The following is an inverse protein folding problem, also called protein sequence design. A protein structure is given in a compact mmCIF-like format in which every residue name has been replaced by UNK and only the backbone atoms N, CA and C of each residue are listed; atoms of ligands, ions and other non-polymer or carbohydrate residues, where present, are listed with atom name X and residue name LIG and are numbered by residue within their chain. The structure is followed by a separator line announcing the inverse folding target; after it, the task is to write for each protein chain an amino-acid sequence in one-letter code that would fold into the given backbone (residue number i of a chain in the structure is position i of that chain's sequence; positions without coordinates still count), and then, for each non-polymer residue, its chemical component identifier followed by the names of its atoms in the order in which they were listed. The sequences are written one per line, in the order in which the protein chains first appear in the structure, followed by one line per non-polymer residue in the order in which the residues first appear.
data_IF_375505371095
#
_entry.id   IF_375505371095
#
_cell.length_a   1.000
_cell.length_b   1.000
_cell.length_c   1.000
_cell.angle_alpha   90.00
_cell.angle_beta   90.00
_cell.angle_gamma   90.00
#
_symmetry.space_group_name_H-M   'P 1'
#
loop_
_entity.id
_entity.type
_entity.pdbx_description
1 polymer ?
#
# COMPACT_ATOMS: atom_id res chain seq x y z
N UNK A 1 17.06 1.11 4.18
CA UNK A 1 16.42 2.33 3.69
C UNK A 1 15.73 2.42 2.66
N UNK A 2 14.73 3.65 2.24
CA UNK A 2 14.40 3.76 1.08
C UNK A 2 14.34 5.44 0.57
N UNK A 3 14.99 5.58 -0.84
CA UNK A 3 15.15 6.88 -1.26
C UNK A 3 13.91 6.97 -2.52
N UNK A 4 13.47 7.80 -2.62
CA UNK A 4 12.35 8.58 -3.76
C UNK A 4 12.99 9.65 -4.01
N UNK A 5 12.87 9.84 -5.83
CA UNK A 5 12.81 10.38 -6.51
C UNK A 5 11.66 10.59 -7.20
N UNK A 6 11.20 11.72 -7.58
CA UNK A 6 9.77 12.17 -8.22
C UNK A 6 10.57 13.28 -9.53
N UNK A 7 10.50 13.33 -10.49
CA UNK A 7 10.85 13.99 -11.99
C UNK A 7 9.69 14.09 -12.69
N UNK A 8 9.39 15.44 -13.48
CA UNK A 8 8.45 15.88 -14.68
C UNK A 8 9.45 16.31 -15.87
N UNK A 9 9.03 15.29 -16.88
CA UNK A 9 10.06 15.93 -17.87
C UNK A 9 9.35 15.43 -19.24
N UNK A 10 9.87 15.82 -20.28
CA UNK A 10 9.64 15.85 -22.00
C UNK A 10 10.08 14.40 -22.37
N UNK A 11 9.64 14.06 -23.70
CA UNK A 11 10.35 12.90 -24.06
C UNK A 11 11.70 12.40 -24.18
N UNK A 12 12.55 13.11 -24.54
CA UNK A 12 14.17 13.27 -24.94
C UNK A 12 14.21 13.48 -23.14
N UNK A 13 13.97 14.25 -22.90
CA UNK A 13 14.56 14.00 -21.36
C UNK A 13 14.36 12.87 -20.77
N UNK A 14 13.11 12.43 -20.54
CA UNK A 14 13.20 11.05 -20.20
C UNK A 14 13.98 9.54 -20.81
N UNK A 15 14.16 10.00 -22.37
CA UNK A 15 15.34 9.19 -23.06
C UNK A 15 16.76 9.52 -22.38
N UNK A 16 16.99 9.90 -22.23
CA UNK A 16 18.43 11.00 -21.75
C UNK A 16 18.61 10.36 -19.97
N UNK A 17 17.59 10.42 -19.57
CA UNK A 17 17.44 10.32 -18.02
C UNK A 17 17.54 8.40 -17.99
N UNK A 18 16.95 8.09 -18.85
CA UNK A 18 17.13 6.37 -18.69
C UNK A 18 18.13 5.89 -19.28
N UNK A 19 18.78 6.50 -20.27
CA UNK A 19 20.54 6.47 -20.36
C UNK A 19 20.96 6.25 -19.10
N UNK A 20 21.18 7.62 -18.83
CA UNK A 20 21.88 7.89 -17.56
C UNK A 20 21.65 6.86 -16.35
N UNK A 21 20.58 6.43 -16.09
CA UNK A 21 20.36 5.23 -15.31
C UNK A 21 20.97 4.02 -16.07
N UNK A 22 20.58 3.59 -16.90
CA UNK A 22 21.59 2.14 -17.30
C UNK A 22 23.04 2.32 -17.45
N UNK A 23 23.49 3.52 -17.51
CA UNK A 23 25.00 3.94 -17.79
C UNK A 23 25.39 4.14 -16.01
N UNK A 24 24.40 4.18 -14.82
CA UNK A 24 24.93 4.49 -13.46
C UNK A 24 24.68 3.23 -13.06
N UNK A 25 23.94 2.30 -13.64
CA UNK A 25 23.72 1.03 -12.97
C UNK A 25 25.10 0.10 -14.06
N UNK A 26 25.56 0.21 -14.80
CA UNK A 26 26.66 -0.63 -15.37
C UNK A 26 27.84 0.05 -15.02
N UNK A 27 27.88 1.37 -15.05
CA UNK A 27 29.47 2.12 -15.12
C UNK A 27 29.34 2.82 -13.72
N UNK A 28 30.84 3.17 -12.80
CA UNK A 28 30.45 4.43 -11.77
C UNK A 28 30.72 5.87 -12.25
N UNK A 29 29.75 5.97 -12.71
CA UNK A 29 29.86 6.89 -13.62
C UNK A 29 29.90 8.60 -12.25
N UNK A 30 30.45 9.62 -12.65
CA UNK A 30 29.95 10.55 -11.33
C UNK A 30 28.14 10.81 -11.64
N UNK A 31 28.01 10.95 -10.40
CA UNK A 31 26.24 11.43 -10.43
C UNK A 31 26.22 12.33 -9.90
N UNK A 32 25.87 13.92 -10.03
CA UNK A 32 25.76 14.74 -9.62
C UNK A 32 24.42 14.75 -8.51
N UNK A 33 23.46 13.36 -8.60
CA UNK A 33 22.72 13.20 -7.63
C UNK A 33 23.33 12.43 -6.69
N UNK A 34 23.91 12.64 -5.14
CA UNK A 34 23.96 11.43 -4.38
C UNK A 34 23.19 10.84 -4.00
N UNK A 35 21.98 10.13 -4.36
CA UNK A 35 21.10 9.51 -4.58
C UNK A 35 21.65 8.03 -5.84
N UNK A 36 21.49 8.71 -6.69
CA UNK A 36 21.85 7.59 -7.80
C UNK A 36 22.85 7.17 -7.87
N UNK A 37 24.06 7.78 -6.65
CA UNK A 37 25.48 7.36 -6.47
C UNK A 37 25.19 5.98 -5.49
N UNK A 38 23.36 5.76 -5.10
CA UNK A 38 23.43 4.47 -4.41
C UNK A 38 23.27 3.34 -5.28
N UNK A 39 23.06 3.58 -6.54
CA UNK A 39 23.17 2.21 -7.61
C UNK A 39 24.07 1.61 -7.63
N UNK A 40 25.35 2.59 -6.85
CA UNK A 40 26.60 1.47 -7.40
C UNK A 40 26.75 0.55 -6.47
N UNK A 41 26.75 0.47 -5.06
CA UNK A 41 26.96 0.57 -3.78
C UNK A 41 26.47 -1.29 -3.30
N UNK A 42 24.90 -0.98 -3.58
CA UNK A 42 24.03 -1.99 -2.46
C UNK A 42 22.68 -2.08 -3.08
N UNK A 43 21.87 -1.80 -4.15
CA UNK A 43 19.95 -1.72 -3.65
C UNK A 43 19.50 -2.99 -3.37
N UNK A 44 18.63 -3.53 -2.81
CA UNK A 44 17.85 -4.86 -2.57
C UNK A 44 16.64 -4.65 -4.11
N UNK A 45 16.54 -3.24 -4.23
CA UNK A 45 15.06 -3.21 -5.25
C UNK A 45 15.18 -1.94 -5.41
N UNK A 46 14.91 -1.84 -7.16
CA UNK A 46 14.56 -0.52 -8.27
C UNK A 46 13.39 -0.57 -8.08
N UNK A 47 12.46 0.16 -8.45
CA UNK A 47 11.25 0.30 -9.05
C UNK A 47 11.22 1.56 -9.68
N UNK A 48 11.35 1.15 -11.06
CA UNK A 48 10.99 3.14 -11.94
C UNK A 48 9.15 2.77 -12.09
N UNK A 49 8.91 3.81 -12.11
CA UNK A 49 7.32 4.16 -12.48
C UNK A 49 7.30 5.51 -13.44
N UNK A 50 7.31 5.21 -14.66
CA UNK A 50 6.47 6.48 -15.30
C UNK A 50 5.30 6.42 -16.03
N UNK A 51 4.84 7.29 -16.34
CA UNK A 51 3.30 7.84 -16.10
C UNK A 51 3.09 8.74 -17.66
N UNK A 52 2.54 8.83 -18.66
CA UNK A 52 2.11 10.04 -19.68
C UNK A 52 1.01 10.63 -18.92
N UNK A 53 1.55 12.21 -19.08
CA UNK A 53 0.88 13.34 -18.53
C UNK A 53 0.71 13.89 -19.91
N UNK A 54 -0.16 14.97 -19.42
CA UNK A 54 -0.60 15.86 -20.74
C UNK A 54 0.22 16.67 -21.51
N UNK A 55 1.54 17.20 -20.60
CA UNK A 55 3.01 17.91 -20.94
C UNK A 55 4.06 17.25 -20.68
N UNK A 56 3.91 15.60 -21.23
CA UNK A 56 5.09 15.02 -20.87
C UNK A 56 4.98 13.87 -19.89
N UNK A 57 5.90 13.44 -19.05
CA UNK A 57 5.90 12.10 -18.26
C UNK A 57 6.44 12.19 -17.14
N UNK A 58 6.03 11.97 -16.10
CA UNK A 58 5.81 11.92 -14.66
C UNK A 58 6.51 10.47 -14.33
N UNK A 59 7.86 10.48 -13.80
CA UNK A 59 8.79 9.67 -13.52
C UNK A 59 8.85 9.43 -11.84
N UNK A 60 8.50 8.17 -11.26
CA UNK A 60 9.44 8.34 -9.90
C UNK A 60 9.99 7.10 -9.64
N UNK A 61 11.00 7.45 -9.68
CA UNK A 61 12.19 6.06 -8.90
C UNK A 61 12.41 5.92 -7.90
N UNK A 62 12.14 4.60 -7.13
CA UNK A 62 12.42 4.39 -5.86
C UNK A 62 14.29 3.18 -6.09
N UNK A 63 14.46 3.35 -4.80
CA UNK A 63 15.90 2.59 -4.78
C UNK A 63 15.68 1.96 -3.14
N UNK A 64 15.88 0.96 -2.81
CA UNK A 64 15.77 0.33 -1.44
C UNK A 64 16.97 -0.29 -1.47
N UNK A 65 17.56 0.38 -0.15
CA UNK A 65 19.20 -0.05 0.20
C UNK A 65 19.00 -0.87 1.53
N UNK A 66 19.64 -2.11 1.30
CA UNK A 66 19.98 -3.04 2.76
C UNK A 66 21.06 -2.77 3.20
N UNK A 67 21.69 -1.87 4.38
CA UNK A 67 23.22 -1.98 4.87
C UNK A 67 22.82 -3.04 5.53
N UNK A 68 24.33 -4.51 5.09
CA UNK A 68 24.20 -5.76 5.20
C UNK A 68 23.98 -6.41 6.51
N UNK A 69 23.37 -7.44 6.67
CA UNK A 69 23.53 -8.09 7.60
C UNK A 69 22.77 -9.51 7.56
N UNK A 70 22.88 -10.38 7.11
CA UNK A 70 22.49 -11.87 7.67
C UNK A 70 23.29 -12.56 8.74
N UNK A 71 22.82 -13.65 9.01
CA UNK A 71 22.13 -14.69 9.49
C UNK A 71 20.97 -14.89 10.46
N UNK A 72 19.91 -15.40 10.07
CA UNK A 72 19.23 -16.88 10.67
C UNK A 72 18.79 -16.27 11.57
N UNK A 73 17.64 -16.92 12.11
CA UNK A 73 16.55 -17.44 13.01
C UNK A 73 16.99 -16.80 14.26
N UNK A 74 16.19 -15.65 14.99
CA UNK A 74 16.10 -15.81 16.80
C UNK A 74 15.07 -15.32 17.39
N UNK A 75 14.40 -15.99 17.78
CA UNK A 75 13.10 -15.33 18.51
C UNK A 75 13.61 -14.87 19.68
N UNK A 76 13.63 -13.78 20.22
CA UNK A 76 13.24 -13.37 21.77
C UNK A 76 12.05 -11.73 21.85
N UNK A 77 11.09 -11.77 21.64
CA UNK A 77 10.07 -10.60 21.69
C UNK A 77 10.14 -10.32 23.32
N UNK A 78 10.41 -8.80 23.34
CA UNK A 78 9.61 -8.37 24.85
C UNK A 78 8.69 -7.75 24.53
N UNK A 79 7.32 -8.02 25.71
CA UNK A 79 5.83 -7.89 24.78
C UNK A 79 5.52 -6.69 24.76
N UNK A 80 5.21 -5.93 23.56
CA UNK A 80 4.52 -4.50 23.29
C UNK A 80 3.15 -5.42 22.85
N UNK A 81 1.73 -4.96 23.53
CA UNK A 81 0.28 -5.12 22.94
C UNK A 81 0.65 -4.41 21.75
N UNK A 82 0.82 -4.67 20.86
CA UNK A 82 0.29 -4.67 19.10
C UNK A 82 0.34 -5.67 18.29
N UNK A 83 -0.43 -5.77 17.43
CA UNK A 83 -0.63 -7.10 16.56
C UNK A 83 0.52 -7.61 16.02
N UNK A 84 0.77 -8.79 15.87
CA UNK A 84 2.07 -9.43 15.98
C UNK A 84 2.75 -9.15 14.38
N UNK A 85 2.20 -8.64 13.53
CA UNK A 85 2.85 -8.20 11.95
C UNK A 85 2.85 -6.99 11.76
N UNK A 86 3.86 -6.46 10.69
CA UNK A 86 3.51 -5.20 9.92
C UNK A 86 2.19 -4.95 9.11
N UNK A 87 2.07 -3.28 9.97
CA UNK A 87 0.99 -2.69 9.25
C UNK A 87 1.16 -2.88 7.88
N UNK A 88 1.97 -2.59 7.11
CA UNK A 88 2.11 -3.07 5.40
C UNK A 88 1.23 -4.68 4.89
N UNK A 89 1.79 -5.62 5.82
CA UNK A 89 1.43 -6.89 5.47
C UNK A 89 0.09 -7.00 6.08
N UNK A 90 -0.77 -6.41 6.99
CA UNK A 90 -2.10 -6.22 7.56
C UNK A 90 -3.04 -5.45 6.30
N UNK A 91 -2.44 -4.02 5.63
CA UNK A 91 -3.38 -3.53 4.77
C UNK A 91 -2.99 -4.43 3.40
N UNK A 92 -2.51 -5.17 2.74
CA UNK A 92 -2.24 -5.79 2.11
C UNK A 92 -3.29 -7.39 2.60
N UNK A 93 -3.39 -7.80 3.11
CA UNK A 93 -4.16 -9.07 3.81
C UNK A 93 -5.64 -8.65 3.69
N UNK A 94 -5.80 -7.22 4.40
CA UNK A 94 -7.24 -6.29 4.06
C UNK A 94 -7.81 -6.12 3.08
N UNK A 95 -6.67 -5.22 2.13
CA UNK A 95 -7.18 -5.78 0.79
C UNK A 95 -7.87 -6.49 -0.14
N UNK A 96 -7.17 -7.80 0.28
CA UNK A 96 -7.09 -8.60 -0.59
C UNK A 96 -8.53 -9.45 -0.09
N UNK A 97 -9.18 -9.54 1.33
CA UNK A 97 -10.51 -9.47 2.01
C UNK A 97 -11.45 -8.57 2.00
N UNK A 98 -11.36 -6.89 1.85
CA UNK A 98 -12.15 -6.43 0.88
C UNK A 98 -12.75 -6.89 -0.41
N UNK A 99 -11.38 -7.20 -1.28
CA UNK A 99 -11.65 -7.82 -3.13
C UNK A 99 -12.48 -9.02 -3.10
N UNK A 100 -12.37 -9.56 -2.39
CA UNK A 100 -13.22 -11.13 -2.12
C UNK A 100 -14.58 -10.82 -1.68
N UNK A 101 -15.05 -10.09 -0.60
CA UNK A 101 -16.86 -9.50 -0.44
C UNK A 101 -16.98 -8.99 -1.69
N UNK A 102 -16.12 -7.81 -2.06
CA UNK A 102 -16.77 -7.28 -3.75
C UNK A 102 -17.19 -7.77 -4.66
N UNK A 103 -16.30 -9.22 -4.57
CA UNK A 103 -16.46 -10.17 -5.63
C UNK A 103 -18.00 -10.52 -5.56
N UNK A 104 -18.12 -11.00 -4.42
CA UNK A 104 -19.15 -11.49 -3.41
C UNK A 104 -20.52 -10.77 -3.79
N UNK A 105 -20.75 -9.41 -3.77
CA UNK A 105 -21.38 -8.46 -3.74
C UNK A 105 -22.15 -8.38 -4.93
N UNK A 106 -20.59 -8.35 -6.17
CA UNK A 106 -21.02 -7.86 -7.58
C UNK A 106 -21.91 -8.88 -8.23
N UNK A 107 -21.63 -10.27 -7.78
CA UNK A 107 -22.32 -11.65 -7.96
C UNK A 107 -23.38 -11.86 -7.18
N UNK A 108 -24.05 -10.92 -6.45
CA UNK A 108 -24.98 -11.14 -5.62
C UNK A 108 -25.06 -12.22 -4.60
N UNK A 109 -23.94 -12.41 -4.47
CA UNK A 109 -23.86 -13.23 -3.29
C UNK A 109 -23.02 -13.19 -2.18
N UNK A 110 -24.42 -13.31 -0.77
CA UNK A 110 -23.48 -13.20 0.72
C UNK A 110 -22.35 -13.87 0.96
N UNK A 111 -21.50 -13.08 1.21
CA UNK A 111 -20.15 -13.57 1.88
C UNK A 111 -20.38 -14.26 3.02
N UNK A 112 -19.19 -15.70 3.11
CA UNK A 112 -19.64 -16.42 4.38
C UNK A 112 -19.06 -16.38 5.29
N UNK A 113 -19.60 -16.88 6.45
CA UNK A 113 -18.99 -16.27 7.75
C UNK A 113 -17.95 -16.22 7.73
N UNK A 114 -17.00 -17.08 7.48
CA UNK A 114 -15.38 -17.11 7.78
C UNK A 114 -14.53 -16.08 7.05
N UNK A 115 -15.13 -15.17 5.81
CA UNK A 115 -14.41 -14.05 5.28
C UNK A 115 -14.91 -12.88 6.03
N UNK A 116 -16.36 -12.93 6.68
CA UNK A 116 -16.81 -11.95 7.57
C UNK A 116 -16.10 -11.74 8.68
N UNK A 117 -16.06 -12.72 9.42
CA UNK A 117 -15.09 -12.99 10.64
C UNK A 117 -13.55 -12.63 10.44
N UNK A 118 -12.95 -12.82 9.47
CA UNK A 118 -11.67 -11.96 8.72
C UNK A 118 -11.51 -10.73 8.77
N UNK A 119 -12.73 -10.00 8.35
CA UNK A 119 -12.58 -8.95 7.54
C UNK A 119 -12.40 -8.27 9.17
N UNK A 120 -13.63 -8.71 10.19
CA UNK A 120 -13.71 -8.07 11.67
C UNK A 120 -12.79 -7.96 12.71
N UNK A 121 -12.01 -9.11 12.17
CA UNK A 121 -10.65 -9.30 12.65
C UNK A 121 -9.21 -8.28 12.34
N UNK A 122 -9.53 -8.43 11.19
CA UNK A 122 -8.50 -7.23 10.70
C UNK A 122 -9.03 -5.87 10.47
N UNK A 123 -10.30 -5.34 10.49
CA UNK A 123 -10.39 -3.47 11.19
C UNK A 123 -10.07 -3.64 12.46
N UNK A 124 -10.52 -4.35 13.25
CA UNK A 124 -9.95 -4.22 15.42
C UNK A 124 -8.45 -4.06 14.53
N UNK A 125 -7.45 -4.88 14.45
CA UNK A 125 -6.34 -4.78 14.15
C UNK A 125 -6.07 -3.67 13.74
N UNK A 126 -6.30 -2.82 12.36
CA UNK A 126 -6.21 -1.81 11.84
C UNK A 126 -6.31 -0.27 12.78
N UNK A 127 -7.70 -0.60 13.38
CA UNK A 127 -7.68 0.86 14.32
C UNK A 127 -6.60 0.56 15.75
N UNK A 128 -5.92 -0.33 15.92
CA UNK A 128 -5.21 -0.58 17.08
C UNK A 128 -3.72 0.17 16.56
N UNK A 129 -3.33 0.63 15.51
CA UNK A 129 -1.78 1.10 15.15
C UNK A 129 -2.26 2.26 15.27
N UNK A 130 -1.06 2.73 16.03
CA UNK A 130 -0.89 4.21 16.59
C UNK A 130 -0.58 5.16 15.27
N UNK A 131 -0.41 6.30 15.26
CA UNK A 131 -0.47 7.14 14.41
C UNK A 131 -1.23 6.96 12.74
N UNK A 132 -2.17 6.38 12.65
CA UNK A 132 -2.53 6.02 11.17
C UNK A 132 -3.84 6.66 11.18
N UNK A 133 -4.23 7.13 11.61
CA UNK A 133 -5.51 7.78 10.81
C UNK A 133 -6.79 8.47 12.01
N UNK A 134 -6.56 7.96 13.55
CA UNK A 134 -7.34 8.24 14.73
C UNK A 134 -8.57 9.13 14.12
N UNK A 135 -8.44 10.21 13.77
CA UNK A 135 -9.73 11.16 13.54
C UNK A 135 -11.11 10.43 12.90
N UNK A 136 -10.23 9.68 11.84
CA UNK A 136 -11.52 8.79 10.74
C UNK A 136 -11.54 7.41 11.22
N UNK A 137 -10.92 6.97 12.29
CA UNK A 137 -11.60 5.55 12.56
C UNK A 137 -13.13 5.12 13.14
N UNK A 138 -13.55 6.21 14.11
CA UNK A 138 -14.84 6.24 14.07
C UNK A 138 -15.92 5.89 13.09
N UNK A 139 -15.66 7.08 12.16
CA UNK A 139 -16.61 6.60 10.92
C UNK A 139 -16.34 5.79 9.96
N UNK A 140 -15.02 4.86 10.09
CA UNK A 140 -14.59 4.04 9.64
C UNK A 140 -14.99 2.49 9.71
N UNK A 141 -15.09 2.65 11.16
CA UNK A 141 -15.52 1.62 11.75
C UNK A 141 -17.07 1.18 11.78
N UNK A 142 -17.95 2.09 11.81
CA UNK A 142 -19.32 2.59 11.49
C UNK A 142 -19.61 1.83 10.35
N UNK A 143 -19.03 2.24 9.30
CA UNK A 143 -19.20 1.84 7.80
C UNK A 143 -18.70 0.35 7.95
N UNK A 144 -17.84 -0.30 8.14
CA UNK A 144 -17.12 -1.47 8.71
C UNK A 144 -18.81 -2.46 9.73
N UNK A 145 -19.10 -1.90 10.30
CA UNK A 145 -20.39 -2.38 11.06
C UNK A 145 -21.22 -2.42 10.75
N UNK A 146 -21.70 -1.63 9.53
CA UNK A 146 -23.33 -1.40 9.03
C UNK A 146 -22.92 -2.42 7.89
N UNK A 147 -21.64 -2.45 7.27
CA UNK A 147 -21.49 -3.67 6.03
C UNK A 147 -21.31 -5.09 6.80
N UNK A 148 -20.85 -5.47 8.14
CA UNK A 148 -21.18 -6.94 8.70
C UNK A 148 -22.51 -7.36 9.30
N UNK A 149 -23.11 -6.19 9.78
CA UNK A 149 -24.97 -6.42 9.85
C UNK A 149 -25.79 -6.83 8.31
N UNK A 150 -25.65 -6.14 7.71
CA UNK A 150 -26.09 -6.27 6.35
C UNK A 150 -25.59 -7.46 5.83
N UNK A 151 -24.70 -8.40 5.70
CA UNK A 151 -24.47 -9.54 5.44
C UNK A 151 -24.55 -10.65 6.19
N UNK A 152 -24.88 -10.28 7.78
CA UNK A 152 -25.80 -11.57 8.72
C UNK A 152 -27.44 -11.21 8.41
N UNK A 153 -27.47 -10.03 8.05
CA UNK A 153 -29.15 -10.01 7.93
C UNK A 153 -29.49 -10.41 6.44
N UNK A 154 -28.10 -10.90 5.42
CA UNK A 154 -28.48 -11.26 4.60
C UNK A 154 -29.36 -9.97 3.63
N UNK A 155 -28.86 -9.18 3.61
CA UNK A 155 -29.61 -7.82 3.02
C UNK A 155 -28.62 -7.16 1.88
N UNK A 156 -29.06 -7.44 0.90
CA UNK A 156 -27.82 -7.39 -0.12
C UNK A 156 -27.73 -5.81 -1.16
N UNK A 157 -28.97 -5.93 -0.64
CA UNK A 157 -29.05 -4.02 -1.04
C UNK A 157 -27.91 -2.97 -0.07
N UNK A 158 -28.59 -3.05 1.25
CA UNK A 158 -27.77 -2.88 2.28
C UNK A 158 -25.82 -3.01 2.02
N UNK A 159 -25.77 -4.23 1.52
CA UNK A 159 -24.26 -4.87 1.60
C UNK A 159 -23.52 -4.04 0.21
N UNK A 160 -24.64 -3.28 -0.73
CA UNK A 160 -24.02 -2.63 -1.57
C UNK A 160 -23.56 -1.46 -1.49
N UNK A 161 -24.85 -0.82 -0.63
CA UNK A 161 -24.58 0.54 0.10
C UNK A 161 -23.45 0.64 0.94
N UNK A 162 -22.85 -0.20 2.17
CA UNK A 162 -22.03 -0.07 3.08
C UNK A 162 -20.89 -0.61 2.29
N UNK A 163 -20.49 -1.53 1.03
CA UNK A 163 -19.66 -1.45 0.28
C UNK A 163 -19.31 -0.49 -0.30
N UNK A 164 -19.97 0.49 -0.98
CA UNK A 164 -19.55 1.47 -1.62
C UNK A 164 -19.00 2.62 -0.77
N UNK A 165 -19.97 2.78 0.27
CA UNK A 165 -19.45 3.77 1.08
C UNK A 165 -18.13 3.63 1.57
N UNK A 166 -17.95 2.42 2.19
CA UNK A 166 -16.28 1.92 2.37
C UNK A 166 -15.50 2.24 0.84
N UNK A 167 -15.77 1.69 0.24
CA UNK A 167 -14.70 2.41 -0.75
C UNK A 167 -14.61 3.84 -1.35
N UNK A 168 -15.94 5.02 -0.90
CA UNK A 168 -15.29 6.35 -1.52
C UNK A 168 -14.51 6.50 -0.38
N UNK A 169 -15.08 5.84 1.62
CA UNK A 169 -13.97 6.58 2.57
C UNK A 169 -12.75 6.02 2.31
N UNK A 170 -12.50 5.16 1.41
CA UNK A 170 -11.36 4.34 1.47
C UNK A 170 -10.46 5.69 0.23
N UNK A 171 -10.95 5.62 -0.82
CA UNK A 171 -10.48 6.94 -1.80
C UNK A 171 -10.11 8.22 -1.47
N UNK A 172 -11.42 8.24 -0.40
CA UNK A 172 -10.76 10.04 0.08
C UNK A 172 -9.77 10.01 1.12
N UNK A 173 -9.49 8.82 1.81
CA UNK A 173 -8.25 8.74 2.76
C UNK A 173 -6.99 8.77 2.32
N UNK A 174 -7.18 7.91 0.76
CA UNK A 174 -5.55 7.50 -0.23
C UNK A 174 -5.26 9.21 -0.38
N UNK A 175 -6.31 9.89 -0.69
CA UNK A 175 -6.15 10.98 -1.80
C UNK A 175 -5.79 12.05 -0.84
N UNK A 176 -5.90 12.36 0.59
CA UNK A 176 -5.15 13.04 1.56
C UNK A 176 -4.25 12.96 2.07
N UNK A 177 -3.74 11.56 2.10
CA UNK A 177 -2.62 11.08 3.15
C UNK A 177 -1.61 10.21 2.38
N UNK A 178 -1.57 10.04 0.78
CA UNK A 178 -0.91 9.02 -0.28
C UNK A 178 0.32 9.89 -0.73
#
# INVERSE_FOLDING_TARGET
MEHKIKKSMSREELGQYLHTLADAVQNAAEMDDQRLALLQTAFEKLELKCKRETNGFGLTLKLKVELGGTPVKGKTRVASVGPSGSYKALKKEMQTTFKQIGAKITTNQIPNAPLIHTFQKEIRAMVRYPDRGEPHYEAFEAACRRLVRACQGNQMDEMRQAFEALKRMKKDCHARYK
#
